data_IF_418674644302
#
_entry.id   IF_418674644302
#
_cell.length_a   1.000
_cell.length_b   1.000
_cell.length_c   1.000
_cell.angle_alpha   90.00
_cell.angle_beta   90.00
_cell.angle_gamma   90.00
#
_symmetry.space_group_name_H-M   'P 1'
#
loop_
_entity.id
_entity.type
_entity.pdbx_description
1 polymer ?
#
# COMPACT_ATOMS: atom_id res chain seq x y z
N UNK A 1 43.58 23.32 -46.53
CA UNK A 1 42.18 22.79 -46.05
C UNK A 1 42.54 22.57 -44.55
N UNK A 2 41.35 23.32 -43.98
CA UNK A 2 41.26 24.31 -43.12
C UNK A 2 41.62 23.57 -41.11
N UNK A 3 42.51 23.79 -41.09
CA UNK A 3 43.27 23.55 -39.88
C UNK A 3 41.73 23.63 -38.59
N UNK A 4 41.24 24.72 -38.94
CA UNK A 4 39.79 25.48 -37.65
C UNK A 4 38.56 24.24 -38.31
N UNK A 5 38.23 23.55 -39.30
CA UNK A 5 37.25 22.66 -39.23
C UNK A 5 37.14 21.22 -39.04
N UNK A 6 38.70 21.28 -38.44
CA UNK A 6 38.70 19.28 -37.93
C UNK A 6 38.41 19.66 -36.48
N UNK A 7 39.15 21.19 -35.73
CA UNK A 7 38.44 21.20 -34.47
C UNK A 7 37.00 21.33 -34.47
N UNK A 8 36.69 22.31 -35.05
CA UNK A 8 35.13 22.46 -34.87
C UNK A 8 34.11 20.96 -34.70
N UNK A 9 34.57 19.97 -35.49
CA UNK A 9 33.93 18.75 -35.90
C UNK A 9 34.37 17.82 -34.34
N UNK A 10 35.20 17.36 -34.16
CA UNK A 10 35.92 17.24 -32.82
C UNK A 10 35.04 17.75 -31.47
N UNK A 11 34.65 19.51 -31.62
CA UNK A 11 33.89 19.74 -30.42
C UNK A 11 32.45 19.12 -30.55
N UNK A 12 32.14 19.27 -31.61
CA UNK A 12 30.58 18.87 -32.43
C UNK A 12 30.21 17.15 -31.61
N UNK A 13 31.53 16.60 -32.16
CA UNK A 13 31.31 15.14 -31.57
C UNK A 13 31.53 14.57 -30.23
N UNK A 14 32.46 15.64 -29.43
CA UNK A 14 32.55 15.69 -27.85
C UNK A 14 30.83 16.39 -27.04
N UNK A 15 30.80 17.07 -27.84
CA UNK A 15 29.08 17.64 -27.45
C UNK A 15 28.14 16.74 -27.48
N UNK A 16 28.09 15.97 -28.73
CA UNK A 16 27.12 14.68 -28.87
C UNK A 16 27.38 13.79 -28.14
N UNK A 17 28.45 13.28 -28.07
CA UNK A 17 28.70 12.32 -27.02
C UNK A 17 28.38 12.32 -25.21
N UNK A 18 28.11 13.72 -24.83
CA UNK A 18 28.01 14.09 -23.96
C UNK A 18 26.66 14.33 -23.41
N UNK A 19 25.93 14.60 -24.28
CA UNK A 19 24.66 14.54 -24.73
C UNK A 19 24.11 13.57 -24.52
N UNK A 20 24.28 12.42 -25.39
CA UNK A 20 23.98 10.61 -25.46
C UNK A 20 24.39 10.25 -23.81
N UNK A 21 25.50 10.39 -23.37
CA UNK A 21 25.72 9.49 -21.88
C UNK A 21 24.58 10.17 -21.04
N UNK A 22 24.55 11.47 -21.30
CA UNK A 22 23.25 12.03 -20.34
C UNK A 22 22.32 11.64 -19.98
N UNK A 23 21.86 11.55 -21.37
CA UNK A 23 20.32 11.20 -21.37
C UNK A 23 19.75 9.55 -20.59
N UNK A 24 21.15 8.36 -20.37
CA UNK A 24 20.71 7.62 -19.33
C UNK A 24 20.62 7.49 -18.54
N UNK A 25 21.32 8.77 -17.38
CA UNK A 25 21.03 8.78 -16.06
C UNK A 25 19.81 9.43 -15.59
N UNK A 26 19.11 10.16 -16.65
CA UNK A 26 17.76 10.45 -16.36
C UNK A 26 16.39 9.08 -16.28
N UNK A 27 17.26 8.33 -17.13
CA UNK A 27 16.08 7.02 -17.22
C UNK A 27 16.40 6.03 -16.13
N UNK A 28 17.69 5.82 -15.96
CA UNK A 28 17.50 4.88 -14.30
C UNK A 28 17.31 5.61 -13.14
N UNK A 29 17.25 6.91 -12.81
CA UNK A 29 16.48 7.64 -11.76
C UNK A 29 14.74 7.76 -11.84
N UNK A 30 14.76 7.31 -12.96
CA UNK A 30 12.91 7.26 -13.36
C UNK A 30 12.60 6.18 -13.20
N UNK A 31 13.58 5.18 -13.20
CA UNK A 31 13.11 3.71 -13.27
C UNK A 31 13.48 3.72 -11.80
N UNK A 32 14.38 3.52 -10.99
CA UNK A 32 14.28 3.90 -9.42
C UNK A 32 13.64 4.22 -8.96
N UNK A 33 13.14 5.68 -8.76
CA UNK A 33 12.39 6.18 -8.45
C UNK A 33 10.68 5.44 -8.78
N UNK A 34 10.53 5.04 -9.81
CA UNK A 34 9.11 3.92 -10.03
C UNK A 34 9.18 2.51 -9.40
N UNK A 35 10.58 2.05 -9.42
CA UNK A 35 10.37 1.04 -8.74
C UNK A 35 10.29 1.37 -6.57
N UNK A 36 10.73 2.23 -6.62
CA UNK A 36 10.85 3.52 -5.05
C UNK A 36 9.32 3.61 -4.89
N UNK A 37 8.25 3.34 -5.79
CA UNK A 37 7.05 4.03 -5.12
C UNK A 37 6.27 2.29 -4.86
N UNK A 38 6.16 2.49 -3.07
CA UNK A 38 6.33 1.31 -2.67
C UNK A 38 4.59 1.08 -2.53
N UNK A 39 4.07 0.23 -3.07
CA UNK A 39 2.55 -0.17 -3.12
C UNK A 39 2.36 -0.26 -1.61
N UNK A 40 1.63 0.66 -1.26
CA UNK A 40 1.59 0.24 -0.03
C UNK A 40 0.07 -0.96 0.05
N UNK A 41 0.16 -1.80 0.73
CA UNK A 41 -0.63 -2.88 0.76
C UNK A 41 -2.00 -1.82 1.46
N UNK A 42 -3.47 -2.58 0.59
CA UNK A 42 -4.63 -1.76 0.71
C UNK A 42 -5.72 -2.83 1.54
N UNK A 43 -6.85 -2.57 2.20
CA UNK A 43 -7.93 -3.37 2.13
C UNK A 43 -9.33 -2.65 1.93
N UNK A 44 -10.27 -3.62 0.95
CA UNK A 44 -11.51 -3.19 1.26
C UNK A 44 -12.57 -3.61 2.01
N UNK A 45 -12.77 -2.70 3.09
CA UNK A 45 -14.00 -3.20 3.57
C UNK A 45 -15.32 -3.05 3.10
N UNK A 46 -16.09 -4.45 2.33
CA UNK A 46 -17.66 -4.24 1.94
C UNK A 46 -18.61 -3.87 2.38
N UNK A 47 -18.79 -2.71 3.22
CA UNK A 47 -20.28 -2.43 3.92
C UNK A 47 -21.31 -2.22 2.98
N UNK A 48 -22.65 -3.00 3.85
CA UNK A 48 -24.18 -2.35 3.60
C UNK A 48 -24.11 -0.72 3.49
N UNK A 49 -23.17 -0.05 4.18
CA UNK A 49 -23.27 1.62 3.98
C UNK A 49 -22.61 2.18 2.76
N UNK A 50 -21.86 1.20 2.29
CA UNK A 50 -20.76 1.43 1.40
C UNK A 50 -19.11 0.87 1.53
N UNK A 51 -17.92 1.08 0.79
CA UNK A 51 -17.25 0.93 0.91
C UNK A 51 -15.97 1.78 1.87
N UNK A 52 -15.00 0.88 2.92
CA UNK A 52 -13.82 1.86 3.35
C UNK A 52 -12.82 1.18 2.91
N UNK A 53 -11.86 1.76 2.14
CA UNK A 53 -10.75 2.07 1.77
C UNK A 53 -9.56 1.84 3.14
N UNK A 54 -8.69 1.02 3.62
CA UNK A 54 -7.75 1.36 4.36
C UNK A 54 -6.30 0.86 4.19
N UNK A 55 -5.49 1.75 4.30
CA UNK A 55 -4.39 1.43 3.88
C UNK A 55 -3.35 0.75 5.22
N UNK A 56 -2.87 -0.65 4.50
CA UNK A 56 -2.34 -1.41 5.94
C UNK A 56 -0.10 -1.14 5.64
N UNK A 57 0.40 -0.43 7.01
CA UNK A 57 1.69 -0.59 7.40
C UNK A 57 2.13 -1.65 7.64
N UNK A 58 2.37 -2.50 6.77
CA UNK A 58 3.42 -3.62 6.53
C UNK A 58 4.43 -3.91 7.03
N UNK A 59 5.88 -2.70 6.74
CA UNK A 59 6.82 -2.45 7.23
C UNK A 59 6.90 -1.81 8.75
N UNK A 60 5.75 -1.34 9.13
CA UNK A 60 5.49 -0.42 10.48
C UNK A 60 4.86 -1.14 11.69
N UNK A 61 4.10 -2.15 11.12
CA UNK A 61 3.37 -3.25 11.95
C UNK A 61 3.13 -4.59 11.34
N UNK A 62 4.24 -4.98 10.40
CA UNK A 62 4.42 -6.59 10.02
C UNK A 62 3.58 -7.64 10.69
N UNK A 63 3.44 -7.78 12.09
CA UNK A 63 2.53 -8.76 12.78
C UNK A 63 1.15 -8.69 12.88
N UNK A 64 1.12 -7.40 12.68
CA UNK A 64 -0.69 -6.89 12.83
C UNK A 64 -1.07 -7.03 11.71
N UNK A 65 -0.51 -6.76 10.16
CA UNK A 65 -1.20 -6.17 9.04
C UNK A 65 -0.91 -8.41 8.15
N UNK A 66 0.06 -9.23 8.79
CA UNK A 66 0.32 -9.97 8.46
C UNK A 66 -1.33 -11.53 9.15
N UNK A 67 -1.20 -10.91 10.31
CA UNK A 67 -2.53 -11.50 10.77
C UNK A 67 -3.85 -10.75 10.52
N UNK A 68 -3.96 -9.70 10.32
CA UNK A 68 -5.24 -9.40 9.77
C UNK A 68 -5.11 -10.07 8.11
N UNK A 69 -4.32 -10.05 7.80
CA UNK A 69 -4.43 -10.42 5.84
C UNK A 69 -5.17 -11.59 5.93
N UNK A 70 -4.21 -12.58 6.88
CA UNK A 70 -4.57 -14.28 6.94
C UNK A 70 -5.90 -14.20 7.26
N UNK A 71 -6.56 -13.54 8.49
CA UNK A 71 -8.12 -13.48 8.80
C UNK A 71 -9.02 -13.27 7.63
N UNK A 72 -8.75 -11.98 7.03
CA UNK A 72 -9.21 -11.47 6.05
C UNK A 72 -9.55 -12.91 4.81
N UNK A 73 -8.09 -13.91 4.24
CA UNK A 73 -8.18 -14.48 3.34
C UNK A 73 -9.22 -15.81 3.85
N UNK A 74 -9.26 -15.66 4.89
CA UNK A 74 -9.87 -16.60 5.62
C UNK A 74 -11.29 -16.81 6.15
N UNK A 75 -11.89 -15.77 5.21
CA UNK A 75 -13.43 -15.04 5.60
C UNK A 75 -13.61 -14.81 6.87
N UNK A 76 -13.02 -14.61 7.97
CA UNK A 76 -13.42 -14.69 9.11
C UNK A 76 -14.32 -13.22 9.30
N UNK A 77 -13.63 -12.26 8.63
CA UNK A 77 -14.34 -10.94 8.25
C UNK A 77 -15.70 -10.96 7.91
N UNK A 78 -16.00 -11.54 7.43
CA UNK A 78 -17.84 -11.80 6.30
C UNK A 78 -18.88 -11.76 7.75
N UNK A 79 -19.51 -11.16 7.52
CA UNK A 79 -20.59 -10.62 8.19
C UNK A 79 -20.52 -10.63 9.37
N UNK A 80 -19.22 -10.04 9.75
CA UNK A 80 -19.01 -9.34 10.63
C UNK A 80 -19.50 -8.08 10.87
N UNK A 81 -20.01 -7.42 12.15
CA UNK A 81 -20.93 -5.84 12.36
C UNK A 81 -20.04 -4.61 13.34
N UNK A 82 -20.17 -3.68 12.65
CA UNK A 82 -19.32 -3.12 13.65
C UNK A 82 -20.56 -2.64 15.09
N UNK A 83 -19.94 -3.22 15.89
CA UNK A 83 -21.20 -3.24 17.44
C UNK A 83 -21.03 -1.88 18.22
N UNK A 84 -19.84 -1.14 18.08
CA UNK A 84 -19.56 0.20 19.09
C UNK A 84 -19.18 0.96 17.99
N UNK A 85 -20.03 2.61 18.14
CA UNK A 85 -19.64 3.39 17.25
C UNK A 85 -20.39 4.07 17.99
N UNK A 86 -19.09 5.12 18.27
CA UNK A 86 -18.93 6.26 19.54
C UNK A 86 -18.74 7.82 18.36
N UNK A 87 -19.79 8.42 18.21
CA UNK A 87 -19.49 9.91 17.19
C UNK A 87 -18.28 10.65 17.78
N UNK A 88 -17.32 11.30 17.29
CA UNK A 88 -16.42 12.27 17.48
C UNK A 88 -15.42 10.90 17.81
N UNK A 89 -15.17 9.64 17.88
CA UNK A 89 -14.09 8.85 19.00
C UNK A 89 -13.96 7.84 17.78
N UNK A 90 -14.83 6.74 17.71
CA UNK A 90 -14.42 5.46 17.15
C UNK A 90 -15.77 5.06 16.38
N UNK A 91 -15.26 3.70 15.67
CA UNK A 91 -16.24 2.56 15.18
C UNK A 91 -15.61 1.29 15.58
N UNK A 92 -16.12 0.04 16.11
CA UNK A 92 -14.87 -0.80 16.04
C UNK A 92 -16.09 -2.18 15.97
N UNK A 93 -15.02 -3.00 15.05
CA UNK A 93 -15.39 -4.53 14.68
C UNK A 93 -14.47 -5.28 14.77
N UNK A 94 -14.91 -6.32 14.15
CA UNK A 94 -13.98 -7.85 13.86
C UNK A 94 -14.43 -8.58 15.26
N UNK A 95 -15.33 -8.54 15.87
CA UNK A 95 -15.66 -10.13 16.71
C UNK A 95 -16.59 -10.92 15.86
N UNK A 96 -16.18 -12.13 16.03
CA UNK A 96 -17.00 -12.85 14.93
C UNK A 96 -18.39 -13.09 15.63
N UNK A 97 -19.00 -13.02 16.99
CA UNK A 97 -20.21 -13.25 17.84
C UNK A 97 -20.94 -12.26 17.15
N UNK A 98 -20.37 -11.34 16.89
CA UNK A 98 -21.61 -10.25 16.17
C UNK A 98 -22.06 -10.68 14.61
N UNK A 99 -21.92 -12.31 13.99
CA UNK A 99 -22.16 -12.55 12.91
C UNK A 99 -24.07 -12.90 13.39
N UNK A 100 -24.22 -13.29 14.91
CA UNK A 100 -25.44 -13.94 15.59
C UNK A 100 -26.05 -12.72 16.02
N UNK A 101 -27.20 -12.31 15.89
CA UNK A 101 -28.27 -11.68 16.63
C UNK A 101 -28.42 -11.69 18.18
N UNK A 102 -28.85 -13.48 18.14
CA UNK A 102 -29.06 -13.98 19.34
C UNK A 102 -27.87 -13.38 20.53
N UNK A 103 -26.48 -13.18 20.45
CA UNK A 103 -25.76 -13.05 21.16
C UNK A 103 -25.26 -11.38 21.39
N UNK A 104 -25.93 -10.90 21.33
CA UNK A 104 -25.55 -9.29 21.51
C UNK A 104 -25.11 -8.80 22.92
N UNK A 105 -25.73 -9.67 23.82
CA UNK A 105 -24.87 -9.35 25.21
C UNK A 105 -23.21 -9.73 24.99
N UNK A 106 -22.47 -10.56 24.01
CA UNK A 106 -21.65 -11.05 23.90
C UNK A 106 -20.77 -10.06 23.16
N UNK A 107 -21.10 -9.09 22.14
CA UNK A 107 -20.09 -8.57 21.38
C UNK A 107 -19.83 -7.55 22.43
N UNK A 108 -18.48 -8.12 21.30
CA UNK A 108 -17.23 -6.72 22.10
C UNK A 108 -16.17 -8.41 22.70
N UNK A 109 -16.46 -9.45 22.78
CA UNK A 109 -15.73 -10.04 23.74
C UNK A 109 -15.30 -11.25 22.82
N UNK A 110 -15.58 -11.81 21.39
CA UNK A 110 -14.98 -12.63 20.52
C UNK A 110 -13.95 -12.27 20.21
N UNK A 111 -13.09 -13.56 19.36
CA UNK A 111 -11.47 -13.32 18.66
C UNK A 111 -11.42 -14.54 18.14
N UNK A 112 -10.53 -14.63 17.79
CA UNK A 112 -9.99 -15.34 16.12
C UNK A 112 -9.75 -16.70 17.40
N UNK A 113 -9.32 -16.94 18.36
CA UNK A 113 -9.32 -18.20 19.76
C UNK A 113 -7.42 -18.15 19.52
N UNK A 114 -7.01 -16.72 19.47
CA UNK A 114 -5.56 -16.97 19.79
C UNK A 114 -5.02 -15.34 19.99
N UNK A 115 -4.08 -15.43 20.74
CA UNK A 115 -3.10 -13.79 20.69
C UNK A 115 -2.20 -13.75 19.85
N UNK A 116 -1.24 -12.49 19.22
CA UNK A 116 -0.40 -12.65 18.24
C UNK A 116 0.41 -11.28 18.84
#
# INVERSE_FOLDING_TARGET
MNKYINVAIVIVLIILGVWLLGSDKNKEEEIINLNNQEENMTAILNTNKGNITIELFDKQAPNTVANFTKLARENFYNGVKFHRVIKGFMIQGGDPLTKDDLKTALWGTGGPGYSF
#
